data_IF_240401011385
#
_entry.id   IF_240401011385
#
_cell.length_a   1.000
_cell.length_b   1.000
_cell.length_c   1.000
_cell.angle_alpha   90.00
_cell.angle_beta   90.00
_cell.angle_gamma   90.00
#
_symmetry.space_group_name_H-M   'P 1'
#
loop_
_entity.id
_entity.type
_entity.pdbx_description
1 polymer ?
#
# COMPACT_ATOMS: atom_id res chain seq x y z
N UNK A 1 -7.39 2.80 31.27
CA UNK A 1 -7.29 1.37 30.72
C UNK A 1 -6.67 1.35 30.11
N UNK A 2 -5.20 0.77 30.12
CA UNK A 2 -4.44 0.14 29.25
C UNK A 2 -5.60 -1.20 28.29
N UNK A 3 -5.65 -0.86 26.66
CA UNK A 3 -5.85 -2.37 25.98
C UNK A 3 -4.22 -2.61 25.43
N UNK A 4 -3.86 -3.84 26.31
CA UNK A 4 -2.60 -4.37 25.50
C UNK A 4 -3.62 -4.92 23.98
N UNK A 5 -2.90 -4.77 22.76
CA UNK A 5 -3.51 -5.52 21.67
C UNK A 5 -2.14 -6.61 21.56
N UNK A 6 -2.32 -8.03 22.50
CA UNK A 6 -2.00 -8.91 22.23
C UNK A 6 -1.86 -9.28 20.68
N UNK A 7 -0.64 -8.93 20.28
CA UNK A 7 -0.08 -9.79 18.88
C UNK A 7 0.45 -10.87 19.43
N UNK A 8 -0.62 -11.96 19.33
CA UNK A 8 -0.09 -13.57 19.73
C UNK A 8 0.87 -13.77 18.79
N UNK A 9 2.29 -13.81 19.38
CA UNK A 9 3.59 -14.40 18.61
C UNK A 9 3.61 -15.89 18.31
N UNK A 10 3.06 -16.53 17.31
CA UNK A 10 3.67 -17.73 17.33
C UNK A 10 4.88 -18.04 17.47
N UNK A 11 5.39 -18.94 18.51
CA UNK A 11 6.64 -19.26 19.02
C UNK A 11 5.79 -21.00 18.45
N UNK A 12 6.50 -21.07 17.19
CA UNK A 12 6.51 -22.86 16.47
C UNK A 12 8.33 -23.07 16.99
N UNK A 13 7.96 -24.34 18.31
CA UNK A 13 9.16 -25.09 18.52
C UNK A 13 8.59 -26.43 17.22
N UNK A 14 9.64 -26.45 16.24
CA UNK A 14 10.15 -26.97 15.06
C UNK A 14 10.39 -28.43 15.90
N UNK A 15 10.10 -29.27 16.39
CA UNK A 15 10.38 -30.78 15.81
C UNK A 15 10.16 -31.08 15.01
N UNK A 16 11.25 -31.70 14.12
CA UNK A 16 11.41 -32.77 12.47
C UNK A 16 10.11 -33.05 12.64
N UNK A 17 8.96 -33.13 11.68
CA UNK A 17 7.82 -34.01 11.63
C UNK A 17 7.87 -34.21 10.50
N UNK A 18 7.85 -35.61 10.05
CA UNK A 18 7.92 -36.66 9.09
C UNK A 18 5.78 -36.77 8.59
N UNK A 19 5.44 -35.81 9.19
CA UNK A 19 4.18 -35.75 9.04
C UNK A 19 3.41 -34.55 7.87
N UNK A 20 2.74 -35.26 7.00
CA UNK A 20 1.86 -33.57 6.49
C UNK A 20 1.53 -32.65 6.77
N UNK A 21 1.83 -31.29 6.61
CA UNK A 21 1.61 -29.84 6.87
C UNK A 21 -0.11 -30.04 6.55
N UNK A 22 -0.76 -29.76 8.15
CA UNK A 22 -2.11 -29.21 8.38
C UNK A 22 -2.87 -27.90 8.26
N UNK A 23 -3.40 -27.62 7.77
CA UNK A 23 -4.32 -26.06 7.78
C UNK A 23 -4.06 -25.46 9.02
N UNK A 24 -4.77 -26.21 9.70
CA UNK A 24 -4.76 -26.24 11.31
C UNK A 24 -3.61 -25.66 12.14
N UNK A 25 -2.62 -26.12 12.18
CA UNK A 25 -1.68 -26.20 12.86
C UNK A 25 -0.56 -26.11 12.37
N UNK A 26 -0.32 -25.68 10.93
CA UNK A 26 1.11 -25.02 10.21
C UNK A 26 0.70 -24.00 9.39
N UNK A 27 -0.50 -23.77 8.24
CA UNK A 27 -0.23 -23.51 7.68
C UNK A 27 -1.56 -21.82 8.06
N UNK A 28 -2.38 -22.44 8.70
CA UNK A 28 -3.30 -21.12 8.75
C UNK A 28 -2.77 -19.68 9.32
N UNK A 29 -2.19 -20.10 10.08
CA UNK A 29 -0.69 -18.85 10.73
C UNK A 29 -0.55 -18.20 9.70
N UNK A 30 0.69 -19.15 8.63
CA UNK A 30 1.30 -18.36 7.66
C UNK A 30 0.44 -17.44 6.80
N UNK A 31 -1.01 -18.18 5.95
CA UNK A 31 -1.93 -17.20 5.60
C UNK A 31 -2.45 -16.09 6.44
N UNK A 32 -2.44 -16.47 7.60
CA UNK A 32 -2.95 -15.01 8.88
C UNK A 32 -2.12 -13.99 8.59
N UNK A 33 -0.64 -14.36 8.46
CA UNK A 33 0.37 -13.35 8.79
C UNK A 33 0.42 -12.82 7.63
N UNK A 34 0.49 -13.29 6.44
CA UNK A 34 1.22 -12.95 5.55
C UNK A 34 0.37 -12.45 4.08
N UNK A 35 -1.17 -13.20 4.37
CA UNK A 35 -1.88 -12.45 3.12
C UNK A 35 -3.64 -12.63 3.58
N UNK A 36 -3.48 -12.84 4.32
CA UNK A 36 -5.24 -12.25 4.92
C UNK A 36 -5.77 -11.08 4.83
N UNK A 37 -4.62 -9.80 4.91
CA UNK A 37 -4.33 -8.72 5.08
C UNK A 37 -5.11 -7.88 3.66
N UNK A 38 -4.70 -9.11 2.73
CA UNK A 38 -5.18 -8.20 1.14
C UNK A 38 -6.84 -9.11 0.70
N UNK A 39 -6.38 -10.59 1.38
CA UNK A 39 -7.31 -11.74 0.85
C UNK A 39 -8.22 -12.08 1.78
N UNK A 40 -9.47 -10.94 2.20
CA UNK A 40 -10.29 -10.90 3.10
C UNK A 40 -11.33 -10.26 2.62
N UNK A 41 -12.24 -10.64 3.03
CA UNK A 41 -14.05 -10.14 2.50
C UNK A 41 -13.90 -8.55 2.99
N UNK A 42 -14.20 -7.99 1.94
CA UNK A 42 -14.01 -6.78 1.80
C UNK A 42 -12.58 -5.95 1.29
N UNK A 43 -10.92 -7.14 1.07
CA UNK A 43 -10.33 -6.60 1.27
C UNK A 43 -9.99 -6.67 -0.34
N UNK A 44 -8.46 -6.04 -0.76
CA UNK A 44 -7.96 -5.44 -1.89
C UNK A 44 -8.06 -6.97 -2.91
N UNK A 45 -7.96 -8.29 -2.23
CA UNK A 45 -7.67 -9.10 -3.15
C UNK A 45 -9.21 -9.73 -3.67
N UNK A 46 -9.73 -10.11 -4.79
CA UNK A 46 -10.32 -10.88 -5.64
C UNK A 46 -10.85 -11.93 -4.64
N UNK A 47 -10.17 -12.59 -3.79
CA UNK A 47 -10.82 -13.69 -2.97
C UNK A 47 -10.37 -13.70 -1.72
N UNK A 48 -11.29 -14.61 -0.59
CA UNK A 48 -10.71 -14.75 0.57
C UNK A 48 -10.07 -15.60 0.82
N UNK A 49 -9.00 -15.72 1.66
CA UNK A 49 -7.99 -16.86 2.07
C UNK A 49 -8.42 -17.22 3.91
N UNK A 50 -9.43 -16.40 4.39
CA UNK A 50 -9.64 -16.36 5.50
C UNK A 50 -10.24 -17.71 6.19
N UNK A 51 -10.73 -18.51 5.67
CA UNK A 51 -11.06 -20.21 5.91
C UNK A 51 -10.38 -21.38 5.17
N UNK A 52 -10.22 -22.06 5.91
CA UNK A 52 -9.82 -23.69 5.23
C UNK A 52 -10.48 -23.35 3.88
N UNK A 53 -11.49 -23.66 3.81
CA UNK A 53 -12.28 -23.87 2.53
C UNK A 53 -12.02 -22.39 1.50
N UNK A 54 -11.36 -21.84 1.60
CA UNK A 54 -11.59 -20.59 1.01
C UNK A 54 -9.69 -20.96 0.32
N UNK A 55 -8.92 -21.39 1.37
CA UNK A 55 -7.68 -22.26 1.17
C UNK A 55 -7.15 -22.73 0.15
N UNK A 56 -8.15 -24.09 0.62
CA UNK A 56 -7.98 -25.63 -0.22
C UNK A 56 -8.69 -25.26 -1.57
N UNK A 57 -9.74 -24.59 -2.45
CA UNK A 57 -9.81 -24.39 -3.38
C UNK A 57 -8.71 -23.55 -4.21
N UNK A 58 -7.94 -22.70 -3.27
CA UNK A 58 -7.19 -21.81 -3.96
C UNK A 58 -5.89 -22.40 -3.63
N UNK A 59 -5.90 -24.11 -3.36
CA UNK A 59 -4.49 -23.97 -3.28
C UNK A 59 -3.14 -24.38 -3.73
N UNK A 60 -3.53 -24.59 -4.98
CA UNK A 60 -2.61 -24.54 -6.14
C UNK A 60 -1.92 -23.57 -6.62
N UNK A 61 -3.09 -22.44 -6.86
CA UNK A 61 -2.88 -20.84 -7.04
C UNK A 61 -1.76 -20.40 -5.96
N UNK A 62 -1.74 -20.80 -4.82
CA UNK A 62 -1.43 -20.16 -3.51
C UNK A 62 0.46 -21.01 -3.36
N UNK A 63 -0.05 -21.71 -3.32
CA UNK A 63 1.56 -22.73 -3.80
C UNK A 63 2.30 -21.80 -5.21
N UNK A 64 1.64 -22.51 -6.09
CA UNK A 64 2.23 -21.39 -7.37
C UNK A 64 3.16 -19.87 -7.27
N UNK A 65 2.21 -19.33 -6.56
CA UNK A 65 2.18 -17.71 -6.71
C UNK A 65 3.28 -17.49 -5.42
N UNK A 66 3.59 -18.45 -4.29
CA UNK A 66 4.36 -18.20 -3.54
C UNK A 66 5.60 -18.85 -3.64
N UNK A 67 6.07 -19.63 -4.46
CA UNK A 67 7.18 -20.64 -5.05
C UNK A 67 7.56 -19.73 -6.17
N UNK A 68 6.97 -19.27 -6.98
CA UNK A 68 7.53 -18.44 -8.17
C UNK A 68 7.95 -16.56 -7.24
N UNK A 69 7.51 -16.52 -6.07
CA UNK A 69 7.79 -15.08 -5.32
C UNK A 69 7.08 -13.74 -6.31
N UNK A 70 5.53 -14.41 -6.63
CA UNK A 70 4.35 -13.60 -7.04
C UNK A 70 3.93 -13.31 -6.08
N UNK A 71 3.71 -14.21 -4.61
CA UNK A 71 2.89 -13.37 -3.12
C UNK A 71 3.78 -13.79 -2.27
N UNK A 72 4.04 -12.85 -1.16
CA UNK A 72 3.32 -11.50 -1.41
C UNK A 72 3.83 -11.07 -2.48
N UNK A 73 3.23 -9.61 -2.67
CA UNK A 73 3.21 -8.86 -3.66
C UNK A 73 4.83 -7.82 -3.55
N UNK A 74 5.66 -7.93 -4.90
CA UNK A 74 7.17 -6.82 -4.22
C UNK A 74 7.54 -7.64 -2.99
N UNK A 75 8.04 -8.48 -2.51
CA UNK A 75 8.97 -8.90 -1.41
C UNK A 75 10.30 -8.24 -1.88
N UNK A 76 10.78 -7.28 -0.32
CA UNK A 76 12.18 -7.10 -0.29
C UNK A 76 12.80 -8.43 -0.61
N UNK A 77 14.34 -8.33 -0.99
CA UNK A 77 15.12 -8.97 -0.93
C UNK A 77 16.18 -9.27 0.53
N UNK A 78 14.99 -10.29 1.14
CA UNK A 78 15.86 -10.94 2.42
C UNK A 78 17.95 -11.04 2.84
N UNK A 79 17.69 -11.48 1.59
CA UNK A 79 19.51 -11.29 1.69
C UNK A 79 20.24 -9.87 2.05
N UNK A 80 19.48 -9.32 1.54
CA UNK A 80 20.56 -7.64 0.79
C UNK A 80 20.15 -6.66 2.84
N UNK A 81 18.54 -6.66 2.86
CA UNK A 81 18.88 -5.95 3.89
C UNK A 81 16.94 -6.56 4.48
N UNK A 82 17.16 -6.15 5.66
CA UNK A 82 15.80 -6.30 6.58
C UNK A 82 14.91 -5.17 6.94
N UNK A 83 13.99 -4.81 6.42
CA UNK A 83 13.00 -3.43 6.26
C UNK A 83 12.05 -3.50 7.07
N UNK A 84 11.40 -2.56 8.15
CA UNK A 84 10.35 -2.56 8.77
C UNK A 84 9.09 -2.63 7.57
N UNK A 85 8.17 -3.73 8.65
CA UNK A 85 6.59 -4.01 8.17
C UNK A 85 6.86 -4.59 7.10
N UNK A 86 8.46 -5.67 6.48
CA UNK A 86 8.41 -6.12 5.32
C UNK A 86 7.42 -7.74 5.04
N UNK A 87 7.08 -8.31 4.51
CA UNK A 87 5.72 -8.96 3.93
C UNK A 87 6.64 -9.95 3.26
N UNK A 88 7.60 -10.80 4.12
CA UNK A 88 8.09 -11.94 2.77
C UNK A 88 8.09 -13.46 4.20
N UNK A 89 8.01 -14.07 3.00
CA UNK A 89 7.92 -15.39 3.25
C UNK A 89 9.24 -15.98 3.45
N UNK A 90 9.57 -16.97 4.77
CA UNK A 90 10.31 -17.58 4.31
C UNK A 90 10.62 -18.56 3.64
N UNK A 91 11.86 -19.26 3.11
CA UNK A 91 12.13 -20.40 2.06
C UNK A 91 11.57 -21.05 3.14
N UNK A 92 11.37 -21.74 4.76
CA UNK A 92 10.86 -22.78 5.14
C UNK A 92 9.09 -22.78 5.40
N UNK A 93 8.45 -21.10 5.56
CA UNK A 93 7.08 -21.20 5.35
C UNK A 93 6.34 -21.39 4.15
N UNK A 94 7.25 -20.97 2.42
CA UNK A 94 7.19 -21.71 1.46
C UNK A 94 7.21 -23.11 1.18
N UNK A 95 8.09 -24.00 1.94
CA UNK A 95 8.12 -25.09 2.22
C UNK A 95 6.50 -25.66 2.67
N UNK A 96 6.17 -25.15 3.64
CA UNK A 96 5.39 -25.80 4.33
C UNK A 96 3.61 -25.39 3.68
N UNK A 97 3.66 -24.09 2.95
CA UNK A 97 2.79 -24.20 2.50
C UNK A 97 2.87 -25.57 0.74
N UNK A 98 3.67 -25.40 0.19
CA UNK A 98 4.09 -26.17 -0.83
C UNK A 98 3.77 -28.19 -0.02
N UNK A 99 4.19 -28.24 0.54
CA UNK A 99 3.94 -29.75 1.10
C UNK A 99 2.93 -30.21 1.71
N UNK A 100 2.08 -28.63 2.32
CA UNK A 100 0.53 -29.20 2.54
C UNK A 100 -0.23 -29.62 0.91
N UNK A 101 0.16 -28.69 0.83
CA UNK A 101 -0.88 -28.63 -1.06
C UNK A 101 -0.26 -29.93 -1.73
N UNK A 102 0.97 -30.60 -1.45
CA UNK A 102 1.27 -31.48 -2.26
C UNK A 102 0.51 -33.14 -1.39
N UNK A 103 0.89 -32.74 -0.19
CA UNK A 103 -0.10 -33.93 0.98
C UNK A 103 -1.26 -34.20 0.88
N UNK A 104 -2.44 -33.17 -0.36
CA UNK A 104 -3.78 -33.58 -0.26
C UNK A 104 -4.31 -32.57 0.27
N UNK A 105 -3.33 -31.35 0.66
CA UNK A 105 -3.97 -30.01 1.90
C UNK A 105 -5.26 -31.07 3.08
N UNK A 106 -4.67 -31.42 3.78
CA UNK A 106 -5.32 -31.85 4.79
C UNK A 106 -6.10 -30.36 5.62
N UNK A 107 -7.32 -30.37 6.71
CA UNK A 107 -7.67 -29.87 7.42
C UNK A 107 -6.39 -29.57 8.59
N UNK A 108 -6.34 -30.84 9.24
CA UNK A 108 -5.76 -30.90 10.89
C UNK A 108 -7.16 -30.88 11.65
N UNK A 109 -7.01 -30.67 12.87
CA UNK A 109 -7.87 -30.68 14.10
C UNK A 109 -8.31 -28.81 14.05
N UNK A 110 -9.80 -28.58 13.76
CA UNK A 110 -10.17 -27.28 13.43
C UNK A 110 -10.03 -26.91 14.53
N UNK A 111 -10.03 -27.27 16.32
CA UNK A 111 -10.11 -26.43 17.33
C UNK A 111 -8.63 -26.19 17.55
N UNK A 112 -7.11 -26.56 16.49
CA UNK A 112 -6.04 -26.18 16.84
C UNK A 112 -5.33 -25.38 15.98
N UNK A 113 -6.78 -24.66 15.05
CA UNK A 113 -6.52 -23.54 14.47
C UNK A 113 -6.36 -21.86 15.02
N UNK A 114 -5.29 -21.00 14.32
CA UNK A 114 -5.24 -20.36 14.93
C UNK A 114 -6.77 -19.07 15.09
N UNK A 115 -7.00 -18.28 15.79
CA UNK A 115 -8.33 -17.54 15.50
C UNK A 115 -7.86 -16.61 14.23
N UNK A 116 -9.09 -16.44 13.23
CA UNK A 116 -9.20 -15.51 12.00
C UNK A 116 -8.96 -14.41 12.47
N UNK A 117 -7.86 -13.70 11.58
CA UNK A 117 -7.98 -12.34 12.15
C UNK A 117 -9.34 -11.45 11.63
N UNK A 118 -9.62 -10.63 12.37
CA UNK A 118 -10.59 -9.29 12.55
C UNK A 118 -10.17 -8.17 11.18
N UNK A 119 -10.46 -8.39 10.67
CA UNK A 119 -9.90 -6.94 9.18
C UNK A 119 -11.02 -6.29 9.72
N UNK A 120 -10.74 -5.16 10.59
CA UNK A 120 -12.16 -3.66 10.50
C UNK A 120 -11.93 -3.15 9.57
N UNK A 121 -13.23 -2.79 8.64
CA UNK A 121 -13.31 -2.05 7.87
C UNK A 121 -13.18 -0.79 8.37
N UNK A 122 -12.50 -0.81 9.81
CA UNK A 122 -12.60 0.91 10.82
C UNK A 122 -11.14 1.37 10.06
N UNK A 123 -11.06 2.57 10.62
CA UNK A 123 -9.63 3.39 10.53
C UNK A 123 -9.00 2.60 11.68
N UNK A 124 -7.31 2.72 11.23
CA UNK A 124 -6.16 2.49 11.83
C UNK A 124 -6.14 3.90 12.49
N UNK A 125 -6.82 5.08 12.20
CA UNK A 125 -6.17 5.84 13.09
C UNK A 125 -7.71 6.15 13.60
N UNK A 126 -8.19 5.72 15.02
CA UNK A 126 -9.48 5.92 15.65
C UNK A 126 -10.40 6.71 15.52
N UNK A 127 -9.55 7.51 16.21
CA UNK A 127 -10.09 9.43 16.40
C UNK A 127 -8.89 9.85 15.74
N UNK A 128 -8.84 10.65 14.04
CA UNK A 128 -8.35 11.41 13.75
C UNK A 128 -8.81 12.84 13.94
N UNK A 129 -7.42 13.60 13.75
CA UNK A 129 -7.76 15.17 14.36
C UNK A 129 -8.02 16.01 13.19
N UNK A 130 -7.73 15.21 11.68
CA UNK A 130 -8.64 15.90 10.28
C UNK A 130 -9.24 14.61 9.63
N UNK A 131 -10.30 14.44 9.28
CA UNK A 131 -10.87 13.57 8.03
C UNK A 131 -11.24 14.34 6.85
N UNK A 132 -10.83 14.59 5.36
CA UNK A 132 -11.21 14.81 4.33
C UNK A 132 -11.69 14.17 3.61
N UNK A 133 -12.58 14.08 2.72
CA UNK A 133 -13.66 12.74 2.14
C UNK A 133 -13.67 13.51 0.50
N UNK A 134 -13.97 13.04 -0.39
CA UNK A 134 -13.99 13.36 -1.49
C UNK A 134 -15.61 13.49 -1.58
N UNK A 135 -15.54 14.07 -2.87
CA UNK A 135 -17.44 13.92 -3.16
C UNK A 135 -17.76 12.24 -3.51
N UNK A 136 -18.81 12.01 -3.62
CA UNK A 136 -18.90 10.85 -4.41
C UNK A 136 -18.96 10.47 -5.64
N UNK A 137 -18.22 9.88 -6.33
CA UNK A 137 -17.99 9.75 -7.65
C UNK A 137 -18.55 8.56 -8.49
N UNK A 138 -19.02 8.72 -9.48
CA UNK A 138 -19.39 7.28 -10.24
C UNK A 138 -18.39 7.18 -11.42
N UNK A 139 -17.32 6.23 -10.98
CA UNK A 139 -16.46 5.62 -11.95
C UNK A 139 -17.13 4.85 -12.88
N UNK A 140 -16.76 5.50 -13.93
CA UNK A 140 -17.37 5.22 -15.61
C UNK A 140 -16.57 3.52 -15.92
N UNK A 141 -17.45 2.88 -16.79
CA UNK A 141 -16.97 1.86 -17.42
C UNK A 141 -15.76 2.14 -18.39
N UNK A 142 -14.04 1.52 -18.56
CA UNK A 142 -13.58 2.20 -19.35
C UNK A 142 -12.74 1.03 -19.48
N UNK A 143 -11.82 0.68 -20.72
CA UNK A 143 -11.19 -0.34 -21.03
C UNK A 143 -9.65 0.51 -20.87
N UNK A 144 -9.51 1.46 -20.34
CA UNK A 144 -8.15 1.99 -19.35
C UNK A 144 -8.33 2.58 -18.41
N UNK A 145 -6.50 2.90 -17.71
CA UNK A 145 -7.16 3.04 -16.70
C UNK A 145 -7.37 4.50 -16.74
N UNK A 146 -8.03 5.07 -15.45
CA UNK A 146 -8.65 6.37 -15.17
C UNK A 146 -7.17 6.77 -13.99
N UNK A 147 -7.37 8.06 -14.33
CA UNK A 147 -6.60 8.53 -13.38
C UNK A 147 -7.51 10.36 -12.47
N UNK A 148 -7.87 10.05 -11.29
CA UNK A 148 -9.21 11.06 -10.95
C UNK A 148 -8.42 11.74 -10.00
N UNK A 149 -8.38 13.43 -10.32
CA UNK A 149 -7.94 13.86 -8.74
C UNK A 149 -8.97 14.52 -8.19
N UNK A 150 -9.20 14.77 -7.02
CA UNK A 150 -10.36 15.47 -6.24
C UNK A 150 -9.69 16.34 -5.17
N UNK A 151 -10.03 17.49 -5.30
CA UNK A 151 -9.50 18.51 -4.00
C UNK A 151 -10.51 18.29 -2.86
N UNK A 152 -9.92 18.06 -2.30
CA UNK A 152 -10.38 17.84 -0.23
C UNK A 152 -11.01 18.96 0.11
N UNK A 153 -11.65 19.40 0.59
CA UNK A 153 -12.35 20.83 1.10
C UNK A 153 -11.72 20.83 2.91
N UNK A 154 -10.57 21.33 3.21
CA UNK A 154 -10.04 21.27 5.06
C UNK A 154 -9.59 22.30 5.17
N UNK A 155 -10.39 22.79 6.62
CA UNK A 155 -9.84 23.60 7.43
C UNK A 155 -8.83 23.61 7.99
N UNK A 156 -7.89 24.27 7.71
CA UNK A 156 -5.94 24.39 8.10
C UNK A 156 -5.60 25.60 8.01
N UNK A 157 -5.97 26.49 9.04
CA UNK A 157 -5.49 27.85 9.61
C UNK A 157 -4.23 28.02 9.83
N UNK A 158 -3.39 27.31 9.96
CA UNK A 158 -1.65 26.76 10.93
C UNK A 158 -1.11 25.64 9.94
N UNK A 159 -0.03 26.33 10.39
CA UNK A 159 1.06 25.02 9.77
C UNK A 159 1.15 24.23 10.67
N UNK A 160 0.76 22.84 10.33
CA UNK A 160 0.82 21.65 11.33
C UNK A 160 1.61 20.33 10.62
N UNK A 161 1.88 19.67 11.80
CA UNK A 161 2.31 18.07 11.73
C UNK A 161 2.26 17.15 11.25
N UNK A 162 2.05 15.79 10.10
CA UNK A 162 1.34 14.66 10.29
C UNK A 162 1.98 14.46 10.82
N UNK A 163 1.31 13.11 11.68
CA UNK A 163 2.72 12.36 12.05
C UNK A 163 1.99 10.73 11.67
N UNK A 164 0.31 10.85 11.59
CA UNK A 164 -0.32 9.90 11.08
C UNK A 164 -0.92 10.29 9.89
N UNK A 165 -0.90 9.22 8.88
CA UNK A 165 -1.82 9.72 7.52
C UNK A 165 -2.39 8.39 6.84
N UNK A 166 -3.92 8.23 7.14
CA UNK A 166 -4.27 6.64 6.26
C UNK A 166 -5.33 7.11 5.36
N UNK A 167 -5.07 6.85 4.25
CA UNK A 167 -6.29 6.52 2.97
C UNK A 167 -7.09 5.39 3.19
N UNK A 168 -8.86 5.60 3.23
CA UNK A 168 -9.46 4.66 3.32
C UNK A 168 -10.51 4.84 2.08
N UNK A 169 -10.03 3.66 1.00
CA UNK A 169 -10.89 4.25 -0.21
C UNK A 169 -12.40 3.42 -0.48
N UNK A 170 -13.30 4.28 -0.07
CA UNK A 170 -14.68 3.68 -0.29
C UNK A 170 -15.25 2.88 -1.27
N UNK A 171 -14.36 2.30 -1.92
CA UNK A 171 -14.51 1.18 -2.99
C UNK A 171 -13.09 0.06 -3.36
N UNK A 172 -12.44 -0.31 -2.17
CA UNK A 172 -11.08 -0.68 -2.12
C UNK A 172 -11.10 -1.75 -3.63
N UNK A 173 -12.11 -2.76 -3.91
CA UNK A 173 -11.74 -3.27 -5.05
C UNK A 173 -11.45 -2.28 -6.42
N UNK A 174 -12.26 -1.72 -6.67
CA UNK A 174 -11.57 -0.44 -7.83
C UNK A 174 -10.34 0.47 -7.50
N UNK A 175 -10.15 0.44 -6.60
CA UNK A 175 -9.12 1.59 -5.89
C UNK A 175 -7.32 0.74 -6.29
N UNK A 176 -6.87 1.36 -7.29
CA UNK A 176 -5.60 0.29 -7.66
C UNK A 176 -4.51 1.32 -6.42
N UNK A 177 -4.63 2.81 -6.17
CA UNK A 177 -3.52 3.50 -5.44
C UNK A 177 -4.16 4.65 -5.36
N UNK A 178 -3.62 5.51 -4.36
CA UNK A 178 -4.25 6.47 -4.06
C UNK A 178 -2.77 7.41 -4.19
N UNK A 179 -2.49 8.66 -4.43
CA UNK A 179 -1.33 9.59 -3.97
C UNK A 179 -1.98 10.86 -3.19
N UNK A 180 -1.54 11.61 -2.30
CA UNK A 180 -2.19 12.44 -1.65
C UNK A 180 -0.78 13.26 -1.73
N UNK A 181 -1.49 14.65 -1.84
CA UNK A 181 -0.63 15.70 -2.28
C UNK A 181 -1.19 17.61 -0.95
N UNK A 182 -0.57 18.20 -1.60
CA UNK A 182 -0.91 19.28 -0.31
C UNK A 182 -0.67 20.65 -2.04
N UNK A 183 -1.44 21.73 -1.84
CA UNK A 183 -1.39 22.36 -3.13
C UNK A 183 -1.57 23.47 -2.02
N UNK A 184 -0.92 24.61 -2.05
CA UNK A 184 -0.43 26.03 -1.47
C UNK A 184 -1.02 27.37 -2.55
N UNK A 185 -0.94 26.18 -3.88
CA UNK A 185 -1.18 27.52 -4.99
C UNK A 185 -3.10 28.00 -5.44
N UNK A 186 -3.79 27.22 -4.92
CA UNK A 186 -4.76 26.76 -5.30
C UNK A 186 -5.26 26.47 -6.67
N UNK A 187 -4.27 26.25 -7.52
CA UNK A 187 -4.45 25.54 -9.18
C UNK A 187 -4.89 24.00 -9.71
N UNK A 188 -4.54 23.42 -8.38
CA UNK A 188 -5.73 21.93 -8.16
C UNK A 188 -7.21 22.25 -8.57
N UNK A 189 -7.99 23.68 -7.36
CA UNK A 189 -8.92 23.76 -7.15
C UNK A 189 -9.60 24.53 -8.84
N UNK A 190 -8.72 25.26 -9.15
CA UNK A 190 -8.77 25.87 -10.40
C UNK A 190 -9.29 24.82 -11.58
N UNK A 191 -8.47 23.79 -11.44
CA UNK A 191 -8.46 22.65 -12.58
C UNK A 191 -9.94 21.99 -12.33
N UNK A 192 -10.20 21.45 -10.82
CA UNK A 192 -11.28 21.09 -10.69
C UNK A 192 -12.71 21.80 -11.10
N UNK A 193 -12.65 22.93 -10.99
CA UNK A 193 -13.59 23.91 -11.16
C UNK A 193 -14.14 24.04 -13.12
N UNK A 194 -12.69 23.98 -13.59
CA UNK A 194 -12.83 23.78 -15.28
C UNK A 194 -13.65 22.24 -15.70
N UNK A 195 -13.34 21.27 -14.54
CA UNK A 195 -14.50 20.03 -15.27
C UNK A 195 -15.97 19.80 -14.78
N UNK A 196 -16.83 19.72 -15.42
CA UNK A 196 -17.99 19.45 -15.32
C UNK A 196 -18.35 18.21 -14.20
N UNK A 197 -17.53 17.44 -13.95
CA UNK A 197 -17.57 16.24 -13.00
C UNK A 197 -16.62 16.14 -11.50
N UNK A 198 -16.86 15.61 -10.69
CA UNK A 198 -16.23 16.02 -9.32
C UNK A 198 -14.46 15.27 -10.22
N UNK A 199 -13.94 16.35 -9.28
CA UNK A 199 -12.30 16.33 -9.85
C UNK A 199 -12.18 16.40 -11.03
N UNK A 200 -10.81 15.91 -11.19
CA UNK A 200 -10.46 16.48 -13.09
C UNK A 200 -9.50 15.37 -12.83
N UNK A 201 -9.22 14.69 -14.67
CA UNK A 201 -8.20 13.90 -14.89
C UNK A 201 -6.62 14.25 -15.21
N UNK A 202 -5.53 13.66 -14.59
CA UNK A 202 -4.09 13.94 -14.62
C UNK A 202 -3.69 12.49 -14.30
N UNK A 203 -2.47 12.22 -15.31
CA UNK A 203 -1.62 11.28 -15.20
C UNK A 203 -0.12 12.03 -14.65
N UNK A 204 0.26 10.95 -13.99
CA UNK A 204 1.54 11.28 -13.34
C UNK A 204 1.62 12.10 -12.31
N UNK A 205 0.55 12.98 -11.53
CA UNK A 205 0.33 13.46 -9.80
C UNK A 205 -0.78 14.42 -11.10
N UNK A 206 -1.18 15.65 -9.93
CA UNK A 206 -2.33 16.04 -10.02
C UNK A 206 -2.27 17.76 -10.73
N UNK A 207 -0.95 17.94 -11.91
CA UNK A 207 -1.02 18.58 -12.92
C UNK A 207 -0.47 19.81 -12.12
N UNK A 208 -0.15 20.02 -10.76
CA UNK A 208 0.26 21.04 -10.15
C UNK A 208 1.49 20.98 -9.84
N UNK A 209 2.65 21.77 -10.60
CA UNK A 209 3.95 21.48 -10.38
C UNK A 209 4.86 21.73 -8.81
N UNK A 210 3.98 23.41 -8.01
CA UNK A 210 4.19 23.19 -6.88
C UNK A 210 3.82 22.49 -5.62
N UNK A 211 2.89 21.52 -5.75
CA UNK A 211 2.28 20.41 -5.34
C UNK A 211 3.20 19.58 -4.53
N UNK A 212 3.07 19.35 -3.25
CA UNK A 212 4.15 18.68 -2.33
C UNK A 212 3.41 17.25 -2.29
N UNK A 213 3.71 15.72 -2.52
CA UNK A 213 3.29 14.68 -2.57
C UNK A 213 3.50 14.44 -0.88
N UNK A 214 2.81 14.28 0.12
CA UNK A 214 2.48 13.69 1.65
C UNK A 214 2.01 12.71 2.12
N UNK A 215 1.55 11.80 1.31
CA UNK A 215 1.13 10.12 1.17
C UNK A 215 0.84 9.82 0.16
N UNK A 216 1.13 8.09 0.42
CA UNK A 216 0.81 7.39 -0.85
C UNK A 216 0.20 6.01 -0.06
N UNK A 217 -0.87 5.75 -1.02
CA UNK A 217 -1.55 4.21 -0.37
C UNK A 217 -1.86 3.07 -1.78
N UNK A 218 -1.42 2.14 -1.35
CA UNK A 218 -1.20 0.53 -2.00
C UNK A 218 -2.84 -0.10 -1.49
N UNK A 219 -3.13 -1.01 -2.05
CA UNK A 219 -3.30 -2.42 -1.64
C UNK A 219 -2.89 -2.79 -0.60
N UNK A 220 -3.30 -3.32 0.87
CA UNK A 220 -3.03 -3.49 2.16
C UNK A 220 -1.81 -3.00 2.75
N UNK A 221 -1.50 -1.51 2.18
CA UNK A 221 -0.99 -0.57 3.29
C UNK A 221 -1.31 -0.27 4.54
N UNK A 222 -0.62 -0.10 5.46
CA UNK A 222 -1.01 0.25 6.75
C UNK A 222 -0.96 2.27 6.71
N UNK A 223 -1.44 2.59 7.37
CA UNK A 223 -1.46 4.19 7.74
C UNK A 223 -0.16 4.68 7.62
N UNK A 224 -0.15 5.65 6.80
CA UNK A 224 1.83 6.07 6.90
C UNK A 224 2.09 6.39 8.43
N UNK A 225 2.58 6.22 9.43
CA UNK A 225 3.53 6.66 10.64
C UNK A 225 4.80 7.24 10.44
N UNK A 226 4.89 8.27 10.74
CA UNK A 226 6.17 9.04 10.69
C UNK A 226 7.11 8.70 12.16
N UNK A 227 8.03 8.85 12.41
CA UNK A 227 9.40 8.35 13.21
C UNK A 227 8.92 9.55 14.45
N UNK A 228 9.22 9.22 15.64
CA UNK A 228 8.90 9.78 16.59
C UNK A 228 9.62 11.38 16.39
N UNK A 229 9.05 12.00 16.98
CA UNK A 229 9.65 13.89 16.75
C UNK A 229 9.40 14.12 15.67
N UNK A 230 9.29 13.38 14.46
CA UNK A 230 8.99 13.97 12.92
C UNK A 230 7.72 14.07 12.73
N UNK A 231 7.66 14.75 11.31
CA UNK A 231 5.92 14.64 10.82
C UNK A 231 6.56 15.59 9.38
N UNK A 232 5.41 15.23 8.66
CA UNK A 232 5.26 15.73 7.32
C UNK A 232 4.09 17.21 7.57
N UNK A 233 4.95 17.72 6.93
CA UNK A 233 4.67 19.77 6.91
C UNK A 233 3.77 19.77 5.76
N UNK A 234 2.03 20.02 6.85
CA UNK A 234 1.04 20.59 6.21
C UNK A 234 0.72 21.96 6.07
N UNK A 235 1.27 22.84 5.21
CA UNK A 235 1.34 24.27 5.33
C UNK A 235 -0.69 24.76 5.40
N UNK A 236 -0.62 25.61 6.16
CA UNK A 236 -1.41 26.88 6.65
C UNK A 236 -2.54 27.32 4.82
N UNK A 237 -3.26 27.04 4.72
CA UNK A 237 -4.62 27.19 3.71
C UNK A 237 -3.99 26.84 2.58
N UNK A 238 -3.65 25.30 2.68
CA UNK A 238 -3.13 24.45 1.82
C UNK A 238 -4.19 23.47 1.15
N UNK A 239 -4.48 22.92 0.30
CA UNK A 239 -5.75 22.08 -0.25
C UNK A 239 -4.75 21.01 -0.49
N UNK A 240 -5.99 20.10 0.17
CA UNK A 240 -5.47 18.60 0.07
C UNK A 240 -5.77 17.72 -1.08
N UNK A 241 -5.48 17.36 -1.40
CA UNK A 241 -5.81 16.87 -3.01
C UNK A 241 -5.03 15.44 -3.32
N UNK A 242 -5.90 14.31 -3.63
CA UNK A 242 -5.83 12.95 -4.14
C UNK A 242 -5.84 12.71 -5.29
N UNK A 243 -4.86 12.09 -5.82
CA UNK A 243 -5.54 11.46 -7.25
C UNK A 243 -5.75 9.79 -7.01
N UNK A 244 -6.72 9.28 -7.33
CA UNK A 244 -7.36 7.95 -7.27
C UNK A 244 -6.71 7.23 -8.55
N UNK A 245 -6.47 6.00 -8.92
CA UNK A 245 -6.05 5.32 -9.56
C UNK A 245 -7.24 4.16 -9.76
N UNK A 246 -8.12 4.37 -10.87
CA UNK A 246 -9.13 3.64 -11.29
C UNK A 246 -8.43 2.66 -12.66
N UNK A 247 -8.06 1.19 -12.35
CA UNK A 247 -7.69 0.32 -13.55
C UNK A 247 -8.96 0.28 -14.32
N UNK A 248 -8.89 -0.44 -15.36
CA UNK A 248 -10.15 -0.85 -16.29
C UNK A 248 -11.30 -1.54 -15.50
N UNK A 249 -12.30 -0.83 -15.90
CA UNK A 249 -13.84 -1.60 -15.28
C UNK A 249 -14.76 -1.75 -16.08
N UNK A 250 -15.66 -2.84 -15.86
CA UNK A 250 -16.63 -3.15 -17.16
C UNK A 250 -17.91 -2.76 -16.40
N UNK A 251 -18.30 -2.21 -15.32
CA UNK A 251 -19.03 -1.98 -14.98
C UNK A 251 -19.19 -0.73 -14.11
N UNK A 252 -19.86 0.18 -14.11
CA UNK A 252 -20.39 1.61 -13.37
C UNK A 252 -19.96 0.98 -11.74
N UNK A 253 -19.19 1.34 -11.27
CA UNK A 253 -18.94 1.81 -10.04
C UNK A 253 -18.70 3.21 -9.38
N UNK A 254 -18.91 3.20 -7.77
CA UNK A 254 -19.10 4.63 -6.72
C UNK A 254 -18.18 4.23 -6.00
N UNK A 255 -17.23 5.38 -5.89
CA UNK A 255 -16.39 5.47 -4.84
C UNK A 255 -16.29 6.89 -3.71
N UNK A 256 -15.81 6.79 -2.52
CA UNK A 256 -16.20 8.27 -1.92
C UNK A 256 -15.04 7.77 -0.89
N UNK A 257 -13.46 8.21 -1.64
CA UNK A 257 -12.03 7.94 -1.06
C UNK A 257 -12.20 8.83 0.23
N UNK A 258 -11.51 8.52 1.73
CA UNK A 258 -11.40 9.79 2.56
C UNK A 258 -9.65 9.17 2.18
N UNK A 259 -9.39 10.66 3.25
CA UNK A 259 -7.86 10.91 4.07
C UNK A 259 -8.49 10.71 5.46
N UNK A 260 -7.59 9.94 6.22
CA UNK A 260 -7.91 10.77 8.17
C UNK A 260 -6.16 10.55 8.19
N UNK A 261 -6.11 12.27 9.07
CA UNK A 261 -5.25 12.67 9.29
C UNK A 261 -4.78 12.50 10.98
N UNK A 262 -3.43 12.50 11.58
CA UNK A 262 -3.40 12.66 12.91
C UNK A 262 -2.38 13.84 12.53
N UNK A 263 -2.10 14.73 13.81
CA UNK A 263 -1.12 15.74 13.94
C UNK A 263 -0.10 15.49 15.29
N UNK A 264 0.96 15.43 14.96
CA UNK A 264 2.05 16.05 15.87
C UNK A 264 1.55 17.03 16.74
N UNK A 265 1.80 16.54 18.64
CA UNK A 265 1.80 17.75 19.58
C UNK A 265 2.88 18.08 20.56
N UNK A 266 4.03 17.64 19.61
CA UNK A 266 5.34 18.03 20.23
C UNK A 266 5.83 19.77 19.78
N UNK A 267 6.04 20.29 20.75
CA UNK A 267 6.66 21.57 20.81
C UNK A 267 7.34 21.89 19.59
N UNK A 268 8.22 20.80 18.71
CA UNK A 268 9.20 20.64 17.87
C UNK A 268 9.58 19.57 17.04
N UNK A 269 8.74 19.77 16.02
CA UNK A 269 9.17 18.72 14.96
C UNK A 269 10.49 18.91 13.99
N UNK A 270 11.23 17.58 13.50
CA UNK A 270 11.70 17.69 12.32
C UNK A 270 11.07 17.25 11.33
N UNK A 271 11.10 17.94 10.25
CA UNK A 271 10.28 17.85 8.73
C UNK A 271 10.69 16.66 8.14
N UNK A 272 9.63 16.15 7.72
CA UNK A 272 9.81 15.30 7.04
C UNK A 272 8.91 15.53 5.65
N UNK A 273 9.67 15.29 4.50
CA UNK A 273 9.48 15.25 3.38
C UNK A 273 9.81 13.87 2.52
N UNK A 274 8.14 13.53 1.58
CA UNK A 274 8.68 12.74 0.66
C UNK A 274 8.55 13.33 -0.81
N UNK A 275 9.85 12.87 -1.56
CA UNK A 275 10.34 13.65 -2.52
C UNK A 275 11.08 12.50 -3.83
N UNK A 276 9.89 12.49 -4.69
CA UNK A 276 10.43 10.83 -5.93
C UNK A 276 11.78 11.80 -6.83
N UNK A 277 12.95 11.80 -5.76
CA UNK A 277 14.68 12.08 -6.39
C UNK A 277 14.70 11.21 -7.74
N UNK A 278 14.53 9.84 -7.78
CA UNK A 278 14.88 9.28 -9.19
C UNK A 278 13.47 9.38 -9.78
N UNK A 279 12.96 9.91 -10.76
CA UNK A 279 12.52 10.25 -11.58
C UNK A 279 12.94 9.56 -12.72
N UNK A 280 12.31 9.44 -14.41
CA UNK A 280 12.59 8.82 -15.40
C UNK A 280 12.82 9.77 -16.19
N UNK A 281 12.72 11.30 -16.06
CA UNK A 281 13.30 12.12 -17.31
C UNK A 281 14.08 12.55 -17.25
N UNK A 282 14.84 12.90 -15.43
CA UNK A 282 15.57 13.85 -15.56
C UNK A 282 17.09 13.05 -15.18
N UNK A 283 16.85 12.16 -13.85
CA UNK A 283 17.39 11.59 -13.00
C UNK A 283 18.33 10.29 -13.71
N UNK A 284 17.72 9.69 -14.94
CA UNK A 284 18.14 8.32 -15.82
C UNK A 284 19.68 9.00 -16.47
N UNK A 285 20.75 8.32 -16.34
CA UNK A 285 21.95 8.37 -16.50
C UNK A 285 22.23 7.55 -17.96
N UNK A 286 21.57 6.48 -18.06
CA UNK A 286 21.82 5.81 -19.68
C UNK A 286 20.91 5.53 -20.80
N UNK A 287 20.54 6.51 -20.69
CA UNK A 287 19.00 7.02 -21.70
C UNK A 287 17.42 7.31 -21.47
N UNK A 288 16.84 7.24 -22.45
CA UNK A 288 15.53 7.20 -21.85
C UNK A 288 14.58 6.20 -22.03
N UNK A 289 13.77 6.48 -20.70
CA UNK A 289 13.05 4.93 -20.53
C UNK A 289 12.06 4.20 -21.16
N UNK A 290 12.56 3.48 -22.49
CA UNK A 290 12.45 3.21 -23.64
C UNK A 290 12.60 1.38 -23.67
N UNK A 291 11.65 1.05 -23.65
CA UNK A 291 12.42 -0.73 -23.87
C UNK A 291 11.50 -0.97 -25.05
N UNK A 292 12.47 -1.95 -25.62
CA UNK A 292 12.24 -2.08 -27.39
C UNK A 292 11.34 -3.27 -27.22
N UNK A 293 10.36 -4.28 -27.95
CA UNK A 293 9.90 -5.14 -27.98
C UNK A 293 11.04 -6.39 -27.90
N UNK A 294 10.51 -7.67 -27.02
CA UNK A 294 11.25 -8.71 -26.92
C UNK A 294 12.75 -8.42 -25.97
N UNK A 295 12.97 -6.92 -25.37
CA UNK A 295 13.93 -6.70 -25.00
C UNK A 295 13.77 -6.70 -23.25
N UNK A 296 14.77 -7.02 -22.54
CA UNK A 296 15.12 -6.60 -21.09
C UNK A 296 16.08 -5.87 -20.69
N UNK A 297 16.29 -4.09 -20.34
CA UNK A 297 16.56 -3.69 -20.02
C UNK A 297 17.14 -2.82 -18.49
N UNK A 298 18.02 -3.02 -17.94
CA UNK A 298 18.00 -2.63 -17.05
C UNK A 298 18.59 -0.83 -17.09
N UNK A 299 18.11 -0.19 -16.36
CA UNK A 299 18.45 1.99 -16.38
C UNK A 299 18.47 1.91 -15.02
N UNK A 300 19.52 2.80 -14.68
CA UNK A 300 20.50 3.77 -13.79
C UNK A 300 20.02 5.04 -13.79
N UNK A 301 19.23 5.19 -12.86
CA UNK A 301 18.80 6.83 -11.95
C UNK A 301 19.76 7.51 -10.29
N UNK A 302 20.05 8.47 -10.64
CA UNK A 302 21.18 9.34 -9.93
C UNK A 302 20.77 10.38 -9.22
N UNK A 303 20.84 10.90 -8.28
CA UNK A 303 20.42 12.33 -7.23
C UNK A 303 21.33 12.14 -6.15
N UNK A 304 22.17 13.51 -6.26
CA UNK A 304 22.76 14.16 -5.09
C UNK A 304 21.53 15.16 -4.46
N UNK A 305 22.02 14.32 -3.09
CA UNK A 305 21.08 15.02 -2.62
C UNK A 305 22.04 16.82 -2.03
N UNK A 306 21.31 17.72 -2.08
CA UNK A 306 21.30 19.09 -2.19
C UNK A 306 22.18 18.99 -0.26
N UNK A 307 21.92 19.06 0.44
CA UNK A 307 22.12 18.89 1.70
C UNK A 307 21.88 17.37 2.53
N UNK A 308 23.02 17.78 3.77
CA UNK A 308 23.12 16.13 4.25
C UNK A 308 21.57 16.05 4.88
N UNK A 309 21.22 14.67 4.76
CA UNK A 309 19.86 14.03 4.96
C UNK A 309 19.86 12.96 5.27
N UNK A 310 18.62 11.87 5.94
CA UNK A 310 18.47 10.99 6.66
C UNK A 310 17.55 10.56 6.25
N UNK A 311 17.58 9.01 5.03
CA UNK A 311 16.88 8.46 4.43
C UNK A 311 15.76 7.68 5.83
N UNK A 312 14.51 7.57 6.07
CA UNK A 312 13.97 6.69 6.52
C UNK A 312 13.03 5.94 5.65
N UNK A 313 12.72 5.94 4.55
CA UNK A 313 11.94 5.21 3.81
C UNK A 313 11.97 5.30 2.64
N UNK A 314 12.32 4.44 1.48
CA UNK A 314 11.81 3.94 0.03
C UNK A 314 10.74 3.84 -0.24
N UNK A 315 10.24 4.09 -1.54
CA UNK A 315 8.85 3.38 -2.37
C UNK A 315 9.70 3.08 -3.67
N UNK A 316 9.86 2.03 -4.15
CA UNK A 316 9.60 1.82 -5.28
C UNK A 316 8.57 1.45 -5.89
N UNK A 317 9.03 2.26 -7.43
CA UNK A 317 7.36 2.82 -7.77
C UNK A 317 7.67 2.01 -9.67
N UNK A 318 6.65 1.28 -9.78
CA UNK A 318 7.04 0.94 -11.41
C UNK A 318 5.62 0.16 -11.98
N UNK A 319 5.48 0.40 -13.30
CA UNK A 319 4.06 -0.22 -14.07
C UNK A 319 4.55 -1.69 -14.15
N UNK A 320 3.77 -2.79 -15.00
CA UNK A 320 3.44 -3.45 -15.45
C UNK A 320 5.10 -4.29 -16.09
N UNK A 321 6.12 -3.36 -16.46
CA UNK A 321 7.09 -3.92 -17.36
C UNK A 321 8.01 -4.14 -15.57
N UNK A 322 7.87 -3.79 -15.37
CA UNK A 322 9.12 -3.43 -13.97
C UNK A 322 9.55 -5.02 -13.09
N UNK A 323 10.54 -5.08 -13.16
CA UNK A 323 10.79 -6.61 -12.65
C UNK A 323 11.70 -6.59 -11.14
N UNK A 324 12.48 -5.79 -11.60
CA UNK A 324 13.69 -5.31 -10.34
C UNK A 324 13.86 -4.42 -9.73
N UNK A 325 14.05 -4.20 -8.78
CA UNK A 325 14.43 -2.48 -8.42
C UNK A 325 15.88 -2.62 -6.84
N UNK A 326 16.84 -1.69 -7.40
CA UNK A 326 17.84 -1.94 -5.96
C UNK A 326 18.38 -0.50 -5.62
N UNK A 327 18.18 0.29 -4.73
CA UNK A 327 18.82 1.53 -4.39
C UNK A 327 19.74 0.85 -3.18
N UNK A 328 20.53 2.30 -3.80
CA UNK A 328 21.93 2.19 -2.77
C UNK A 328 22.07 3.70 -2.39
N UNK A 329 22.43 4.44 -1.42
CA UNK A 329 22.64 5.51 -0.25
C UNK A 329 24.08 5.24 0.06
#
# INVERSE_FOLDING_TARGET
TLFFTGISACLQFFTARAQTPTWSEDVACIVYSHCTTCHHEGGAAHFSLTTFTDAYYSRNDVKAATELGYMPPWPPDPNYRSLAHERVLTQEEIDIIGSWVDGGAPEGDPLLAPPVPIYANASQIPQPDLTAIMEDYVVPPSSSDLYRCFVLDIDNPTDQFITKLEVVPGNRPIVHHVLVFQDTSGQAQVLDDEDIEPGYTNFGGIGVNSAKLIGIWVPGSDALETPSGMGIKLFAGADLVIQVHYPALSTVELDSTRVNIQFGTAPFMRELAIDPVLDHVVTITDGPLVIAPNEVRTFHAQYTAPIAATITAIGPHSHLLGKRMKAYA
#
